data_IF_279876827941
#
_entry.id   IF_279876827941
#
_cell.length_a   1.000
_cell.length_b   1.000
_cell.length_c   1.000
_cell.angle_alpha   90.00
_cell.angle_beta   90.00
_cell.angle_gamma   90.00
#
_symmetry.space_group_name_H-M   'P 1'
#
loop_
_entity.id
_entity.type
_entity.pdbx_description
1 polymer ?
#
# COMPACT_ATOMS: atom_id res chain seq x y z
N UNK A 1 3.53 -21.21 -15.43
CA UNK A 1 2.90 -20.22 -16.13
C UNK A 1 3.99 -19.56 -17.59
N UNK A 2 3.29 -18.92 -18.07
CA UNK A 2 3.73 -18.33 -18.73
C UNK A 2 4.70 -16.69 -18.25
N UNK A 3 5.64 -16.20 -19.51
CA UNK A 3 6.17 -14.97 -18.74
C UNK A 3 5.61 -14.03 -18.36
N UNK A 4 4.11 -13.70 -19.03
CA UNK A 4 3.73 -12.76 -18.84
C UNK A 4 2.90 -12.42 -17.70
N UNK A 5 2.82 -14.37 -16.87
CA UNK A 5 1.96 -14.30 -15.36
C UNK A 5 2.63 -14.27 -14.96
N UNK A 6 4.17 -14.49 -14.89
CA UNK A 6 5.24 -14.28 -14.00
C UNK A 6 5.56 -12.58 -14.25
N UNK A 7 5.41 -11.53 -14.38
CA UNK A 7 5.63 -10.75 -14.77
C UNK A 7 4.77 -9.87 -14.24
N UNK A 8 3.07 -10.39 -14.84
CA UNK A 8 2.23 -9.72 -14.01
C UNK A 8 2.32 -9.78 -12.78
N UNK A 9 2.48 -11.03 -11.93
CA UNK A 9 2.74 -11.34 -10.47
C UNK A 9 3.47 -10.81 -9.62
N UNK A 10 4.82 -10.60 -9.98
CA UNK A 10 5.73 -9.62 -10.10
C UNK A 10 5.26 -8.35 -9.44
N UNK A 11 5.01 -7.52 -11.12
CA UNK A 11 4.21 -5.91 -10.60
C UNK A 11 3.11 -5.91 -9.94
N UNK A 12 1.74 -6.86 -9.61
CA UNK A 12 1.05 -7.38 -9.01
C UNK A 12 1.49 -6.93 -7.01
N UNK A 13 2.78 -7.65 -6.77
CA UNK A 13 3.21 -8.25 -5.92
C UNK A 13 4.07 -6.44 -5.37
N UNK A 14 4.49 -5.94 -6.23
CA UNK A 14 5.08 -4.68 -5.70
C UNK A 14 4.26 -3.82 -5.67
N UNK A 15 2.83 -3.35 -6.37
CA UNK A 15 1.75 -2.41 -6.08
C UNK A 15 1.66 -2.99 -4.38
N UNK A 16 1.27 -4.24 -4.08
CA UNK A 16 0.50 -4.47 -3.06
C UNK A 16 1.65 -3.88 -1.93
N UNK A 17 2.63 -4.86 -2.08
CA UNK A 17 3.82 -4.10 -1.24
C UNK A 17 3.89 -2.65 -1.16
N UNK A 18 4.50 -1.65 -1.98
CA UNK A 18 3.73 -0.43 -1.74
C UNK A 18 3.19 0.00 -0.59
N UNK A 19 2.43 -0.48 -0.12
CA UNK A 19 1.06 -0.15 0.79
C UNK A 19 1.61 -0.99 1.85
N UNK A 20 2.21 -2.37 1.95
CA UNK A 20 2.24 -3.10 3.21
C UNK A 20 3.30 -3.11 3.67
N UNK A 21 4.33 -2.81 3.02
CA UNK A 21 5.76 -3.16 2.93
C UNK A 21 6.33 -1.47 3.53
N UNK A 22 5.87 -0.60 2.78
CA UNK A 22 6.38 0.88 2.98
C UNK A 22 5.54 1.71 3.38
N UNK A 23 4.55 2.14 2.71
CA UNK A 23 3.59 2.98 2.98
C UNK A 23 2.76 3.18 4.44
N UNK A 24 2.07 2.10 4.93
CA UNK A 24 1.81 1.54 6.28
C UNK A 24 2.65 1.80 7.46
N UNK A 25 3.58 1.24 7.12
CA UNK A 25 4.21 0.99 8.26
C UNK A 25 5.29 2.62 8.54
N UNK A 26 5.49 3.67 7.42
CA UNK A 26 5.80 4.73 7.52
C UNK A 26 4.62 5.92 8.04
N UNK A 27 3.37 5.35 7.61
CA UNK A 27 1.95 6.01 8.22
C UNK A 27 1.95 5.69 9.55
N UNK A 28 1.78 4.73 10.27
CA UNK A 28 2.10 4.62 11.66
C UNK A 28 2.87 5.20 12.39
N UNK A 29 4.44 5.21 12.10
CA UNK A 29 5.33 5.53 12.30
C UNK A 29 4.67 7.34 12.51
N UNK A 30 4.65 8.20 11.10
CA UNK A 30 3.89 9.36 11.63
C UNK A 30 3.26 9.55 12.54
N UNK A 31 1.64 8.71 12.53
CA UNK A 31 0.63 8.95 13.37
C UNK A 31 1.84 8.73 15.16
N UNK A 32 1.92 7.93 15.11
CA UNK A 32 2.95 8.20 16.58
C UNK A 32 3.72 9.04 16.72
N UNK A 33 4.53 9.08 16.10
CA UNK A 33 5.26 10.62 16.71
C UNK A 33 4.31 11.85 16.78
N UNK A 34 3.26 11.74 16.98
CA UNK A 34 2.37 12.95 17.65
C UNK A 34 2.29 12.17 19.07
N UNK A 35 2.78 11.53 19.47
CA UNK A 35 2.19 10.77 21.01
C UNK A 35 3.43 10.22 21.62
N UNK A 36 3.40 10.63 23.02
CA UNK A 36 4.65 10.86 23.74
C UNK A 36 3.60 10.04 24.96
N UNK A 37 4.77 9.38 25.85
CA UNK A 37 4.86 8.95 26.51
C UNK A 37 6.20 9.07 28.02
N UNK A 38 5.84 9.03 29.42
CA UNK A 38 6.82 9.53 30.03
C UNK A 38 7.09 8.14 31.05
N UNK A 39 8.36 7.51 30.78
CA UNK A 39 8.68 6.28 30.99
C UNK A 39 10.67 7.00 31.82
N UNK A 40 10.63 6.45 33.22
CA UNK A 40 11.35 6.87 33.95
C UNK A 40 12.04 8.12 33.54
N UNK A 41 11.13 9.44 34.00
CA UNK A 41 11.44 10.76 33.77
C UNK A 41 11.77 10.96 32.45
N UNK A 42 11.36 10.19 31.55
CA UNK A 42 11.83 10.35 29.90
C UNK A 42 10.96 10.99 29.02
N UNK A 43 10.82 11.87 28.06
CA UNK A 43 9.88 11.85 27.52
C UNK A 43 10.08 10.97 26.14
N UNK A 44 9.48 9.57 26.11
CA UNK A 44 9.46 8.84 24.84
C UNK A 44 8.51 8.78 23.72
N UNK A 45 8.79 9.49 22.62
CA UNK A 45 7.77 8.90 21.20
C UNK A 45 7.34 7.72 20.88
N UNK A 46 5.89 7.66 20.40
CA UNK A 46 5.28 6.46 20.63
C UNK A 46 5.50 5.96 19.07
N UNK A 47 6.51 6.62 18.24
CA UNK A 47 6.64 6.17 16.68
C UNK A 47 6.74 4.89 16.39
N UNK A 48 8.07 4.60 17.00
CA UNK A 48 8.33 2.84 17.09
C UNK A 48 7.04 2.10 17.44
N UNK A 49 6.92 2.14 18.48
CA UNK A 49 5.65 1.42 19.31
C UNK A 49 4.48 1.18 17.64
N UNK A 50 4.16 2.67 17.23
CA UNK A 50 2.83 2.38 16.22
C UNK A 50 3.54 1.42 14.96
N UNK A 51 4.72 1.51 14.61
CA UNK A 51 5.00 0.96 13.47
C UNK A 51 5.27 -0.56 13.35
N UNK A 52 5.65 -1.29 14.91
CA UNK A 52 6.00 -2.29 15.26
C UNK A 52 4.65 -2.86 15.54
N UNK A 53 3.71 -2.29 15.68
CA UNK A 53 2.39 -3.20 16.27
C UNK A 53 1.84 -3.14 14.09
N UNK A 54 1.88 -2.10 13.48
CA UNK A 54 1.07 -1.97 12.55
C UNK A 54 1.56 -2.97 11.52
N UNK A 55 3.23 -3.05 12.23
CA UNK A 55 3.93 -5.02 11.23
C UNK A 55 3.58 -6.12 12.39
N UNK A 56 3.47 -6.14 13.67
CA UNK A 56 2.44 -7.44 14.12
C UNK A 56 1.07 -7.37 13.58
N UNK A 57 0.28 -6.85 12.96
CA UNK A 57 -0.70 -6.43 12.54
C UNK A 57 -1.07 -7.55 11.29
N UNK A 58 0.15 -6.94 10.30
CA UNK A 58 0.01 -7.09 9.21
C UNK A 58 1.20 -8.54 8.89
N UNK A 59 1.98 -9.11 9.69
CA UNK A 59 2.39 -10.27 9.86
C UNK A 59 1.22 -11.20 9.79
N UNK A 60 0.34 -10.91 11.17
CA UNK A 60 -0.61 -12.24 11.72
C UNK A 60 -1.21 -12.23 10.17
N UNK A 61 -1.61 -11.41 9.60
CA UNK A 61 -2.72 -11.15 8.22
C UNK A 61 -2.28 -12.24 7.35
N UNK A 62 -0.80 -12.04 6.94
CA UNK A 62 0.04 -12.81 6.00
C UNK A 62 0.24 -14.51 6.10
N UNK A 63 0.24 -14.49 7.58
CA UNK A 63 0.32 -16.02 8.17
C UNK A 63 -1.21 -17.14 8.59
N UNK A 64 -1.93 -15.80 8.82
CA UNK A 64 -3.54 -16.42 9.36
C UNK A 64 -4.81 -16.61 8.23
N UNK A 65 -4.32 -15.34 7.95
CA UNK A 65 -5.29 -14.19 7.16
C UNK A 65 -6.38 -14.90 6.11
N UNK A 66 -5.93 -16.32 5.79
CA UNK A 66 -6.10 -17.15 4.19
C UNK A 66 -7.61 -17.82 4.27
N UNK A 67 -8.54 -17.42 3.35
CA UNK A 67 -9.61 -17.79 3.26
C UNK A 67 -9.88 -19.64 2.96
N UNK A 68 -9.11 -20.30 3.65
CA UNK A 68 -8.67 -21.90 3.95
C UNK A 68 -10.15 -22.27 4.90
N UNK A 69 -10.21 -23.49 4.66
CA UNK A 69 -10.96 -24.19 5.57
C UNK A 69 -10.01 -23.87 7.26
N UNK A 70 -8.99 -24.15 6.87
CA UNK A 70 -7.86 -24.32 8.84
C UNK A 70 -7.96 -22.86 9.54
N UNK A 71 -7.87 -21.94 8.19
CA UNK A 71 -7.90 -20.54 9.43
C UNK A 71 -8.84 -19.54 9.04
N UNK A 72 -10.31 -20.00 8.42
CA UNK A 72 -11.41 -19.03 7.97
C UNK A 72 -11.81 -18.31 9.41
N UNK A 73 -11.97 -19.14 10.34
CA UNK A 73 -12.25 -18.88 11.37
C UNK A 73 -11.15 -18.10 12.16
N UNK A 74 -10.02 -18.92 12.31
CA UNK A 74 -9.06 -17.93 13.45
C UNK A 74 -8.12 -16.87 12.49
N UNK A 75 -8.60 -16.80 11.46
CA UNK A 75 -7.79 -15.69 10.35
C UNK A 75 -8.44 -14.84 10.34
N UNK A 76 -9.67 -14.51 10.70
CA UNK A 76 -10.62 -13.60 10.37
C UNK A 76 -10.55 -12.29 11.00
N UNK A 77 -10.16 -12.19 11.88
CA UNK A 77 -10.42 -11.25 12.77
C UNK A 77 -8.54 -10.77 12.70
N UNK A 78 -7.64 -11.40 12.45
CA UNK A 78 -6.18 -10.62 11.90
C UNK A 78 -6.22 -10.07 10.24
N UNK A 79 -7.52 -10.23 9.66
CA UNK A 79 -7.45 -10.18 8.37
C UNK A 79 -8.66 -8.82 8.43
N UNK A 80 -9.39 -8.71 9.57
CA UNK A 80 -10.32 -7.29 9.12
C UNK A 80 -9.28 -6.35 10.37
N UNK A 81 -8.77 -6.51 11.30
CA UNK A 81 -7.24 -5.38 12.05
C UNK A 81 -7.04 -5.06 10.77
N UNK A 82 -5.92 -5.86 9.64
CA UNK A 82 -5.34 -5.67 8.81
C UNK A 82 -5.69 -5.17 7.58
N UNK A 83 -7.13 -4.91 7.46
CA UNK A 83 -8.34 -4.26 6.43
C UNK A 83 -8.27 -2.90 6.59
N UNK A 84 -8.63 -2.52 8.58
CA UNK A 84 -8.69 -1.71 8.93
C UNK A 84 -7.67 -0.36 8.75
N UNK A 85 -6.27 -1.12 9.11
CA UNK A 85 -5.18 -0.80 9.55
C UNK A 85 -4.72 0.09 7.83
N UNK A 86 -4.66 -0.95 6.86
CA UNK A 86 -4.43 -0.47 5.80
C UNK A 86 -5.59 0.61 5.00
N UNK A 87 -6.64 1.02 5.35
CA UNK A 87 -7.69 1.86 4.79
C UNK A 87 -7.51 3.28 4.44
N UNK A 88 -6.55 3.99 5.05
CA UNK A 88 -6.22 5.22 4.92
C UNK A 88 -5.16 4.92 4.29
N UNK A 89 -4.18 4.20 4.66
CA UNK A 89 -2.83 4.69 3.65
C UNK A 89 -2.80 3.59 2.58
N UNK A 90 -3.54 2.78 2.26
CA UNK A 90 -3.91 2.00 0.49
C UNK A 90 -4.38 3.26 0.34
N UNK A 91 -5.50 4.17 0.44
CA UNK A 91 -5.94 5.22 -0.02
C UNK A 91 -5.18 6.61 -0.68
N UNK A 92 -4.58 6.87 -0.14
CA UNK A 92 -3.43 7.57 -0.44
C UNK A 92 -2.54 7.16 -1.14
N UNK A 93 -2.11 6.23 -1.13
CA UNK A 93 -0.64 5.47 -2.17
C UNK A 93 -1.55 5.50 -3.56
N UNK A 94 -3.16 4.89 -3.45
CA UNK A 94 -3.50 5.05 -5.23
C UNK A 94 -3.98 6.41 -6.02
N UNK A 95 -4.79 7.10 -4.44
CA UNK A 95 -5.44 8.32 -4.92
C UNK A 95 -3.84 9.49 -4.88
N UNK A 96 -3.04 9.63 -4.45
CA UNK A 96 -2.34 10.24 -4.14
C UNK A 96 -0.27 10.15 -4.50
N UNK A 97 0.03 9.41 -4.25
CA UNK A 97 0.99 8.80 -4.16
C UNK A 97 1.85 8.21 -5.67
N UNK A 98 0.87 7.46 -6.09
CA UNK A 98 1.42 6.90 -7.04
C UNK A 98 0.97 7.15 -8.27
N UNK A 99 -0.24 8.47 -8.43
CA UNK A 99 -0.53 8.98 -9.97
C UNK A 99 0.99 10.59 -9.85
N UNK A 100 1.43 11.11 -8.39
CA UNK A 100 2.18 12.44 -8.51
C UNK A 100 3.54 11.13 -8.53
N UNK A 101 3.69 10.21 -8.19
CA UNK A 101 5.08 9.26 -9.01
C UNK A 101 4.97 9.12 -10.45
N UNK A 102 3.58 8.75 -11.05
CA UNK A 102 3.54 8.52 -12.44
C UNK A 102 4.21 9.93 -13.24
N UNK A 103 3.49 11.09 -12.12
CA UNK A 103 3.57 12.51 -13.18
C UNK A 103 5.44 12.54 -13.53
N UNK A 104 6.06 12.51 -12.20
CA UNK A 104 7.22 12.45 -12.07
C UNK A 104 8.45 11.70 -13.15
N UNK A 105 8.40 10.38 -13.11
CA UNK A 105 8.68 9.49 -14.14
C UNK A 105 8.10 9.57 -15.02
N UNK A 106 7.25 10.42 -15.74
CA UNK A 106 6.81 10.61 -17.20
C UNK A 106 6.24 9.53 -17.54
N UNK A 107 5.33 8.79 -16.86
CA UNK A 107 4.31 7.97 -16.94
C UNK A 107 2.79 8.55 -16.98
N UNK A 108 1.48 7.73 -17.41
CA UNK A 108 0.37 8.25 -17.49
C UNK A 108 -0.12 8.72 -16.53
N UNK A 109 -0.19 10.07 -15.63
CA UNK A 109 -1.24 10.79 -14.56
C UNK A 109 -2.07 10.42 -14.82
N UNK A 110 -2.73 10.41 -15.65
CA UNK A 110 -4.45 11.18 -16.03
C UNK A 110 -4.77 9.43 -16.35
N UNK A 111 -3.86 8.47 -16.32
CA UNK A 111 -4.62 7.05 -16.79
C UNK A 111 -4.34 6.49 -15.24
N UNK A 112 -3.83 6.49 -14.45
CA UNK A 112 -3.47 6.37 -13.31
C UNK A 112 -4.56 6.63 -12.82
N UNK A 113 -4.93 7.84 -12.45
CA UNK A 113 -6.23 8.16 -11.84
C UNK A 113 -7.46 7.63 -12.51
N UNK A 114 -7.27 7.61 -13.36
CA UNK A 114 -8.88 7.18 -14.23
C UNK A 114 -9.02 5.79 -13.86
N UNK A 115 -8.33 5.08 -14.03
CA UNK A 115 -7.93 3.89 -13.38
C UNK A 115 -8.55 3.75 -12.32
N UNK A 116 -7.70 3.88 -11.15
CA UNK A 116 -8.13 4.03 -10.01
C UNK A 116 -9.49 4.42 -9.84
N UNK A 117 -10.52 5.46 -9.96
CA UNK A 117 -11.84 5.50 -10.10
C UNK A 117 -12.44 4.65 -10.35
N UNK A 118 -11.89 4.06 -11.52
CA UNK A 118 -13.07 2.92 -12.05
C UNK A 118 -12.49 1.62 -11.28
N UNK A 119 -11.26 1.18 -11.35
CA UNK A 119 -11.61 0.23 -10.79
C UNK A 119 -11.23 -0.64 -9.33
N UNK A 120 -10.68 0.38 -8.52
CA UNK A 120 -10.36 0.61 -6.86
C UNK A 120 -11.13 -0.78 -6.31
N UNK A 121 -12.23 -0.58 -6.62
CA UNK A 121 -12.99 -1.83 -5.86
C UNK A 121 -13.20 -3.16 -6.74
N UNK A 122 -12.81 -3.64 -7.49
CA UNK A 122 -12.85 -4.82 -8.32
C UNK A 122 -11.89 -5.66 -7.72
N UNK A 123 -10.93 -5.57 -6.27
CA UNK A 123 -10.14 -6.50 -6.19
C UNK A 123 -11.35 -7.20 -4.41
N UNK A 124 -10.67 -8.51 -4.45
CA UNK A 124 -11.03 -9.11 -3.13
C UNK A 124 -10.71 -8.75 -2.09
N UNK A 125 -9.29 -8.07 -1.84
CA UNK A 125 -9.19 -7.12 -0.88
C UNK A 125 -9.58 -5.70 -0.74
N UNK A 126 -10.49 -4.52 0.00
CA UNK A 126 -10.82 -2.97 0.20
C UNK A 126 -9.54 -2.66 -0.14
N UNK A 127 -8.49 -2.97 0.10
CA UNK A 127 -7.15 -2.20 -0.15
C UNK A 127 -6.44 -2.67 -1.10
N UNK A 128 -5.56 -3.92 -1.38
CA UNK A 128 -5.27 -3.93 -2.40
C UNK A 128 -5.50 -3.50 -4.26
N UNK A 129 -6.60 -2.82 -4.04
CA UNK A 129 -7.34 -2.56 -5.31
C UNK A 129 -7.11 -0.99 -5.28
N UNK A 130 -6.41 -0.57 -4.21
CA UNK A 130 -6.53 1.00 -4.43
C UNK A 130 -4.99 0.81 -4.95
N UNK A 131 -3.97 0.85 -4.59
CA UNK A 131 -2.68 0.52 -5.23
C UNK A 131 -2.57 -0.40 -6.83
N UNK A 132 -3.03 -1.38 -7.10
CA UNK A 132 -2.84 -1.88 -8.26
C UNK A 132 -4.14 -0.89 -9.09
N UNK A 133 -5.30 -0.85 -9.24
CA UNK A 133 -5.66 0.02 -10.10
C UNK A 133 -4.81 1.39 -10.43
N UNK A 134 -4.26 2.11 -9.55
CA UNK A 134 -3.13 3.02 -10.07
C UNK A 134 -1.73 3.19 -10.54
N UNK A 135 -1.36 1.77 -10.49
CA UNK A 135 -0.13 0.97 -10.76
C UNK A 135 -0.48 0.58 -12.36
N UNK A 136 -1.88 -0.16 -12.34
CA UNK A 136 -2.54 -0.58 -13.55
C UNK A 136 -2.45 0.80 -14.70
N UNK A 137 -2.93 2.06 -14.02
CA UNK A 137 -3.46 2.46 -14.82
C UNK A 137 -2.35 3.75 -15.54
N UNK A 138 -1.20 3.51 -14.68
CA UNK A 138 0.56 4.42 -14.52
C UNK A 138 1.16 4.06 -15.92
N UNK A 139 0.84 1.98 -15.89
CA UNK A 139 2.11 1.23 -16.70
C UNK A 139 1.21 1.01 -17.73
N UNK A 140 -0.28 1.09 -18.22
CA UNK A 140 -0.46 0.80 -19.12
C UNK A 140 -0.93 -0.51 -19.53
N UNK A 141 -1.07 -1.34 -18.32
CA UNK A 141 -1.27 -2.65 -18.16
C UNK A 141 -2.89 -3.16 -17.59
N UNK A 142 -3.08 -4.58 -17.68
CA UNK A 142 -4.34 -5.16 -16.80
C UNK A 142 -3.71 -6.42 -15.83
N UNK A 143 -4.28 -6.08 -14.81
CA UNK A 143 -4.04 -7.14 -13.72
C UNK A 143 -5.57 -7.98 -13.67
N UNK A 144 -5.24 -9.37 -13.60
CA UNK A 144 -6.26 -10.25 -12.95
C UNK A 144 -6.41 -10.93 -14.53
N UNK A 145 -7.88 -11.63 -14.62
CA UNK A 145 -8.22 -12.60 -15.51
C UNK A 145 -7.91 -14.06 -14.89
N UNK A 146 -7.94 -14.96 -15.86
CA UNK A 146 -8.06 -16.55 -15.81
C UNK A 146 -6.80 -16.92 -15.19
N UNK A 147 -6.49 -17.34 -14.01
CA UNK A 147 -5.22 -17.35 -13.13
C UNK A 147 -5.00 -18.65 -12.91
N UNK A 148 -4.26 -20.01 -12.81
CA UNK A 148 -4.57 -21.58 -12.84
C UNK A 148 -3.54 -21.51 -11.27
N UNK A 149 -4.12 -22.50 -10.04
CA UNK A 149 -3.41 -22.49 -8.83
C UNK A 149 -3.61 -24.04 -8.60
N UNK A 150 -2.61 -25.00 -8.57
CA UNK A 150 -2.82 -26.23 -8.24
C UNK A 150 -3.51 -26.89 -9.03
N UNK A 151 -3.91 -26.43 -10.62
CA UNK A 151 -4.45 -27.03 -11.49
C UNK A 151 -5.97 -26.78 -11.24
N UNK A 152 -6.51 -26.01 -10.51
CA UNK A 152 -7.88 -25.27 -10.41
C UNK A 152 -7.99 -24.00 -11.31
N UNK A 153 -8.74 -23.38 -12.25
CA UNK A 153 -8.64 -22.34 -13.12
C UNK A 153 -9.30 -21.79 -12.01
N UNK A 154 -9.22 -20.36 -11.67
CA UNK A 154 -9.84 -18.67 -11.20
C UNK A 154 -10.02 -17.97 -12.29
N UNK A 155 -11.14 -17.03 -11.79
CA UNK A 155 -11.02 -15.89 -12.63
C UNK A 155 -11.11 -14.40 -11.90
N UNK A 156 -9.63 -14.04 -11.56
CA UNK A 156 -9.94 -12.85 -11.14
C UNK A 156 -10.63 -11.37 -11.69
N UNK A 157 -11.47 -10.93 -10.82
CA UNK A 157 -11.74 -9.29 -11.77
C UNK A 157 -10.89 -8.62 -12.77
N UNK A 158 -11.16 -8.31 -13.74
CA UNK A 158 -9.81 -7.20 -14.47
C UNK A 158 -9.50 -5.88 -14.10
N UNK A 159 -8.18 -5.60 -13.52
CA UNK A 159 -7.93 -4.13 -13.27
C UNK A 159 -6.99 -3.62 -14.18
N UNK A 160 -7.04 -2.17 -14.56
CA UNK A 160 -6.70 -1.89 -15.66
C UNK A 160 -7.23 -2.21 -17.07
N UNK A 161 -7.07 -1.03 -17.75
CA UNK A 161 -6.97 -1.49 -19.76
C UNK A 161 -5.29 -2.52 -20.41
N UNK A 162 -5.90 -3.45 -21.34
CA UNK A 162 -4.73 -4.25 -21.79
C UNK A 162 -4.16 -3.20 -22.48
N UNK A 163 -3.54 -2.14 -22.80
CA UNK A 163 -2.70 -1.28 -23.77
C UNK A 163 -1.33 -1.83 -24.72
N UNK A 164 -0.76 -3.33 -23.30
CA UNK A 164 0.34 -3.34 -24.37
C UNK A 164 0.19 -5.06 -23.25
N UNK A 165 1.37 -5.54 -23.98
CA UNK A 165 1.59 -6.99 -23.71
C UNK A 165 2.56 -6.30 -21.92
N UNK A 166 2.55 -7.61 -21.16
CA UNK A 166 3.38 -7.32 -20.25
C UNK A 166 4.86 -7.67 -20.85
N UNK A 167 5.91 -6.79 -20.19
CA UNK A 167 7.49 -7.15 -20.66
C UNK A 167 8.17 -7.03 -19.36
N UNK A 168 9.37 -7.47 -19.43
CA UNK A 168 10.71 -6.93 -18.02
C UNK A 168 10.38 -5.73 -17.55
N UNK A 169 10.41 -4.69 -18.71
CA UNK A 169 10.54 -3.50 -18.46
C UNK A 169 9.63 -2.58 -17.33
N UNK A 170 8.27 -3.41 -17.50
CA UNK A 170 7.47 -3.04 -16.47
C UNK A 170 7.56 -3.33 -15.28
N UNK A 171 8.38 -4.29 -14.56
CA UNK A 171 8.90 -4.72 -13.76
C UNK A 171 9.99 -3.42 -12.77
N UNK A 172 10.42 -2.84 -13.59
CA UNK A 172 11.37 -1.80 -13.50
C UNK A 172 10.78 -0.74 -13.64
N UNK A 173 9.74 -0.37 -14.39
CA UNK A 173 8.73 0.88 -13.95
C UNK A 173 7.89 0.74 -12.71
N UNK A 174 7.38 -0.33 -12.42
CA UNK A 174 6.86 -0.41 -10.96
C UNK A 174 7.45 -0.62 -9.84
N UNK A 175 8.85 -0.62 -9.87
CA UNK A 175 9.82 -0.38 -8.71
C UNK A 175 10.25 1.32 -8.94
N UNK A 176 10.44 1.97 -10.11
CA UNK A 176 10.70 3.22 -9.61
C UNK A 176 9.54 3.47 -8.93
N UNK A 177 8.50 3.62 -9.71
CA UNK A 177 7.24 4.15 -8.90
C UNK A 177 7.28 4.40 -7.40
N UNK A 178 7.63 2.42 -7.00
CA UNK A 178 7.99 2.16 -5.71
C UNK A 178 9.20 3.05 -4.84
N UNK A 179 9.91 3.15 -5.28
CA UNK A 179 11.19 4.28 -4.90
C UNK A 179 10.60 5.83 -4.80
N UNK A 180 9.71 6.27 -6.03
CA UNK A 180 9.43 7.47 -6.05
C UNK A 180 8.05 7.71 -5.13
N UNK A 181 7.63 6.85 -4.83
CA UNK A 181 5.99 6.87 -3.96
C UNK A 181 6.72 7.06 -2.17
N UNK A 182 8.21 6.01 -1.93
CA UNK A 182 8.21 6.29 -0.60
C UNK A 182 9.41 7.48 -0.37
N UNK A 183 9.91 8.18 -1.34
CA UNK A 183 10.57 9.36 -1.02
C UNK A 183 9.79 10.36 -0.85
N UNK A 184 8.41 10.50 -1.79
CA UNK A 184 7.48 11.58 -1.55
C UNK A 184 6.97 11.32 -0.44
N UNK A 185 6.05 10.26 0.18
CA UNK A 185 5.45 10.07 1.18
C UNK A 185 6.43 10.42 2.57
N UNK A 186 7.79 9.90 2.70
CA UNK A 186 8.98 10.43 3.66
C UNK A 186 8.59 11.59 4.00
N UNK A 187 9.36 12.64 2.86
CA UNK A 187 9.46 14.12 2.81
C UNK A 187 8.34 14.65 3.21
N UNK A 188 6.86 14.43 2.91
CA UNK A 188 5.50 14.60 2.72
C UNK A 188 5.15 14.63 4.88
N UNK A 189 5.72 13.46 5.06
CA UNK A 189 5.51 12.61 6.61
C UNK A 189 6.18 13.75 7.55
N UNK A 190 7.48 13.58 7.34
CA UNK A 190 8.28 14.63 7.94
C UNK A 190 8.07 16.25 7.84
N UNK A 191 7.83 16.84 7.15
CA UNK A 191 7.73 17.77 6.73
C UNK A 191 6.18 18.49 7.55
N UNK A 192 5.19 17.61 7.62
CA UNK A 192 4.08 17.86 8.20
C UNK A 192 4.30 17.21 10.13
N UNK A 193 5.40 16.82 9.86
CA UNK A 193 5.56 16.24 11.81
C UNK A 193 6.53 17.80 12.31
N UNK A 194 7.38 17.91 11.05
CA UNK A 194 8.00 19.28 11.67
C UNK A 194 6.95 20.84 11.94
N UNK A 195 6.56 20.67 10.94
CA UNK A 195 5.26 22.09 10.78
C UNK A 195 3.87 21.76 12.14
N UNK A 196 3.65 20.17 12.43
CA UNK A 196 2.74 20.08 13.43
C UNK A 196 3.24 20.00 14.84
N UNK A 197 4.77 19.69 15.04
CA UNK A 197 5.21 19.72 16.03
C UNK A 197 5.56 21.01 16.72
N UNK A 198 5.89 21.80 16.00
CA UNK A 198 5.90 23.18 16.29
C UNK A 198 4.74 23.77 16.88
N UNK A 199 3.58 23.75 16.24
CA UNK A 199 2.11 23.88 17.24
C UNK A 199 2.20 23.08 18.87
N UNK A 200 2.41 21.79 18.51
CA UNK A 200 2.02 20.96 20.11
C UNK A 200 3.28 21.36 20.96
N UNK A 201 4.49 21.71 20.82
CA UNK A 201 5.43 22.26 21.65
C UNK A 201 5.36 23.67 22.14
N UNK A 202 4.40 24.46 21.76
CA UNK A 202 3.83 25.75 22.46
C UNK A 202 2.86 25.23 23.34
N UNK A 203 1.84 24.49 23.01
CA UNK A 203 0.63 24.20 23.75
C UNK A 203 1.01 23.00 24.70
N UNK A 204 2.21 22.57 24.83
CA UNK A 204 2.92 22.25 26.23
C UNK A 204 3.52 22.93 27.08
N UNK A 205 3.91 24.28 26.43
CA UNK A 205 4.63 24.93 27.19
C UNK A 205 3.86 25.91 27.98
N UNK A 206 2.65 26.05 27.77
CA UNK A 206 1.62 27.13 28.79
C UNK A 206 0.61 26.16 29.46
N UNK A 207 1.23 25.14 29.88
CA UNK A 207 0.73 24.46 30.91
C UNK A 207 1.59 24.05 31.75
#
# INVERSE_FOLDING_TARGET
LSLDKIIMSVVETIAENTVDGFISPAFFTFLGSFFYVQIFGNVVSLALPFAMTYKAINTLDSMVGYKNEKYIDFGKVSARVDDIANFIPARLTGLIFVPLSSLILGYSFKNSLKIFFRDRNKHSSPNSGQSESAYAGALGIQFGGKISYFGKDYEKQKIGDKLKEFDYEDIKKAVNILYVVSFITTVSFILISIIGGKKWIKLLVFV
#
